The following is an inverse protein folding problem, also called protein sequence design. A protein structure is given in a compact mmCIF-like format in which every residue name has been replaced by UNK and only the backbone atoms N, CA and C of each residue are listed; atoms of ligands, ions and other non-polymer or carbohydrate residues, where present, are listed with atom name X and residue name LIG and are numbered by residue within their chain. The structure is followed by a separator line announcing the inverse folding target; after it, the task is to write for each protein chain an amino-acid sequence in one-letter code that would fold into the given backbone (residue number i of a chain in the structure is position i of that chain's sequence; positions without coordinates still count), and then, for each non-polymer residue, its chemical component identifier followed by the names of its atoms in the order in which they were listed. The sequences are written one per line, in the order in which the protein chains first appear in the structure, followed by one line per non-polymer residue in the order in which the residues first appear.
data_IF_764959149234
#
_entry.id   IF_764959149234
#
_cell.length_a   1.000
_cell.length_b   1.000
_cell.length_c   1.000
_cell.angle_alpha   90.00
_cell.angle_beta   90.00
_cell.angle_gamma   90.00
#
_symmetry.space_group_name_H-M   'P 1'
#
loop_
_entity.id
_entity.type
_entity.pdbx_description
1 polymer ?
#
# COMPACT_ATOMS: atom_id res chain seq x y z
N UNK A 1 20.00 10.89 -9.92
CA UNK A 1 19.18 9.98 -9.19
C UNK A 1 19.69 9.00 -8.19
N UNK A 2 20.84 9.44 -8.14
CA UNK A 2 21.84 8.85 -7.09
C UNK A 2 21.98 7.46 -7.41
N UNK A 3 21.81 6.57 -8.81
CA UNK A 3 22.04 5.31 -8.94
C UNK A 3 22.99 4.67 -8.66
N UNK A 4 23.62 3.59 -7.66
CA UNK A 4 24.90 2.99 -7.24
C UNK A 4 25.70 2.83 -8.32
N UNK A 5 27.08 3.23 -9.04
CA UNK A 5 27.61 2.31 -9.61
C UNK A 5 27.98 1.14 -8.67
N UNK A 6 27.71 -0.30 -9.51
CA UNK A 6 28.87 -1.25 -8.51
C UNK A 6 29.76 -1.92 -9.37
N UNK A 7 30.31 -1.52 -10.37
CA UNK A 7 31.55 -1.78 -11.08
C UNK A 7 31.78 -0.94 -12.31
N UNK A 8 32.96 -0.97 -12.95
CA UNK A 8 33.22 -0.62 -14.34
C UNK A 8 33.48 1.50 -13.80
N UNK A 9 33.05 1.91 -14.46
CA UNK A 9 33.27 3.47 -14.86
C UNK A 9 31.55 3.83 -15.60
N UNK A 10 31.43 5.22 -14.99
CA UNK A 10 30.50 6.00 -15.33
C UNK A 10 30.75 6.78 -17.35
N UNK A 11 29.80 6.94 -17.66
CA UNK A 11 30.24 7.88 -19.29
C UNK A 11 30.98 9.03 -18.77
N UNK A 12 31.71 9.10 -20.34
CA UNK A 12 32.84 10.07 -19.91
C UNK A 12 32.62 11.41 -21.25
N UNK A 13 33.07 12.44 -20.92
CA UNK A 13 32.84 13.46 -21.81
C UNK A 13 33.24 12.99 -23.21
N UNK A 14 34.63 12.16 -23.53
CA UNK A 14 34.94 11.53 -24.47
C UNK A 14 34.32 10.58 -25.02
N UNK A 15 33.25 9.87 -25.12
CA UNK A 15 32.30 9.25 -25.06
C UNK A 15 31.62 9.73 -26.20
N UNK A 16 31.96 9.90 -27.04
CA UNK A 16 31.43 10.62 -28.22
C UNK A 16 31.19 10.02 -29.47
N UNK A 17 30.23 10.77 -30.26
CA UNK A 17 29.83 9.93 -31.47
C UNK A 17 30.80 9.05 -32.48
N UNK A 18 31.76 9.54 -32.49
CA UNK A 18 33.37 9.00 -32.95
C UNK A 18 33.95 8.12 -32.15
N UNK A 19 34.02 7.61 -31.06
CA UNK A 19 34.31 7.26 -29.86
C UNK A 19 33.44 5.33 -30.35
N UNK A 20 34.37 4.71 -29.68
CA UNK A 20 33.96 3.17 -29.39
C UNK A 20 32.25 3.16 -28.61
N UNK A 21 31.00 3.22 -29.82
CA UNK A 21 30.28 2.90 -29.13
C UNK A 21 30.20 2.41 -27.34
N UNK A 22 29.64 2.47 -26.42
CA UNK A 22 29.96 2.36 -24.86
C UNK A 22 27.98 2.47 -24.07
N UNK A 23 28.21 1.32 -23.44
CA UNK A 23 26.78 1.01 -22.32
C UNK A 23 27.32 1.09 -21.12
N UNK A 24 26.19 1.18 -20.15
CA UNK A 24 25.85 0.64 -18.81
C UNK A 24 25.06 -0.16 -18.51
N UNK A 25 25.11 -0.78 -17.87
CA UNK A 25 23.78 -2.34 -17.71
C UNK A 25 23.41 -2.20 -16.39
N UNK A 26 22.19 -2.67 -16.17
CA UNK A 26 21.87 -2.83 -14.76
C UNK A 26 22.00 -4.26 -13.99
N UNK A 27 22.07 -4.10 -12.90
CA UNK A 27 22.84 -5.57 -12.47
C UNK A 27 22.35 -6.96 -12.82
N UNK A 28 20.52 -7.07 -13.12
CA UNK A 28 19.73 -8.20 -13.47
C UNK A 28 20.24 -8.09 -14.72
N UNK A 29 20.27 -7.67 -15.85
CA UNK A 29 21.02 -7.30 -17.05
C UNK A 29 22.52 -8.60 -17.20
N UNK A 30 23.42 -8.04 -16.52
CA UNK A 30 24.82 -8.65 -15.76
C UNK A 30 24.39 -10.03 -15.53
N UNK A 31 23.72 -10.48 -14.18
CA UNK A 31 23.53 -11.60 -14.05
C UNK A 31 22.76 -12.56 -15.11
N UNK A 32 21.96 -12.28 -15.52
CA UNK A 32 21.27 -13.09 -16.72
C UNK A 32 21.84 -13.09 -18.29
N UNK A 33 23.05 -12.34 -18.49
CA UNK A 33 23.42 -12.93 -19.90
C UNK A 33 25.23 -13.65 -18.94
N UNK A 34 25.48 -12.71 -18.35
CA UNK A 34 26.92 -13.08 -17.83
C UNK A 34 27.28 -14.25 -17.11
N UNK A 35 25.65 -14.93 -16.53
CA UNK A 35 25.65 -15.53 -14.95
C UNK A 35 26.90 -15.91 -14.34
N UNK A 36 27.20 -14.76 -13.83
CA UNK A 36 28.25 -14.21 -12.66
C UNK A 36 29.64 -13.69 -13.14
N UNK A 37 30.00 -14.18 -14.50
CA UNK A 37 30.67 -13.44 -14.91
C UNK A 37 30.86 -12.24 -15.23
N UNK A 38 32.35 -11.43 -15.02
CA UNK A 38 32.36 -10.27 -15.48
C UNK A 38 31.73 -9.82 -16.79
N UNK A 39 30.91 -8.17 -16.27
CA UNK A 39 30.26 -8.10 -17.61
C UNK A 39 31.12 -6.94 -18.69
N UNK A 40 32.09 -6.35 -17.56
CA UNK A 40 32.74 -4.75 -17.85
C UNK A 40 33.78 -5.49 -18.82
N UNK A 41 33.71 -4.56 -19.90
CA UNK A 41 34.81 -4.88 -20.96
C UNK A 41 34.30 -5.98 -22.43
N UNK A 42 33.20 -6.57 -21.89
CA UNK A 42 32.42 -7.09 -22.57
C UNK A 42 31.66 -6.67 -23.92
N UNK A 43 31.61 -6.93 -24.95
CA UNK A 43 30.59 -6.86 -25.72
C UNK A 43 29.22 -6.65 -25.94
N UNK A 44 28.17 -6.30 -26.59
CA UNK A 44 26.84 -6.70 -26.46
C UNK A 44 26.25 -6.02 -27.51
N UNK A 45 25.50 -6.53 -28.47
CA UNK A 45 24.86 -6.30 -28.95
C UNK A 45 23.34 -5.62 -29.16
N UNK A 46 22.87 -4.67 -29.59
CA UNK A 46 21.44 -4.30 -28.80
C UNK A 46 21.26 -3.19 -29.71
N UNK A 47 20.20 -3.20 -30.35
CA UNK A 47 19.37 -3.11 -31.63
C UNK A 47 20.42 -2.79 -32.60
N UNK A 48 21.26 -4.08 -33.24
CA UNK A 48 21.79 -4.13 -34.29
C UNK A 48 23.38 -3.61 -34.11
N UNK A 49 23.42 -2.15 -32.84
CA UNK A 49 24.88 -1.41 -32.85
C UNK A 49 25.45 -2.37 -31.37
N UNK A 50 27.09 -2.92 -32.05
CA UNK A 50 27.91 -3.09 -31.05
C UNK A 50 28.37 -2.61 -30.13
N UNK A 51 28.20 -2.73 -28.94
CA UNK A 51 28.51 -1.15 -27.98
C UNK A 51 29.21 -2.63 -26.57
N UNK A 52 30.64 -1.81 -26.53
CA UNK A 52 31.46 -2.33 -25.15
C UNK A 52 30.50 -1.76 -23.95
N UNK A 53 30.17 -2.87 -22.51
CA UNK A 53 29.97 -2.52 -21.59
C UNK A 53 31.15 -2.13 -20.64
N UNK A 54 30.71 -1.24 -19.87
CA UNK A 54 32.02 0.05 -19.44
C UNK A 54 31.75 0.25 -17.65
N UNK A 55 30.22 -0.16 -17.47
CA UNK A 55 30.15 -0.10 -15.73
C UNK A 55 28.48 -1.14 -15.74
N UNK A 56 28.30 -1.35 -14.56
CA UNK A 56 27.24 -1.91 -14.16
C UNK A 56 26.55 -1.24 -12.93
N UNK A 57 25.33 -1.02 -12.98
CA UNK A 57 24.46 0.13 -12.02
C UNK A 57 23.08 -1.31 -11.21
N UNK A 58 23.17 -0.38 -9.80
CA UNK A 58 22.16 -1.17 -9.04
C UNK A 58 20.65 -1.03 -10.18
N UNK A 59 19.62 -1.76 -9.43
CA UNK A 59 19.11 -2.15 -10.20
C UNK A 59 17.92 -0.97 -9.86
N UNK A 60 17.05 -0.30 -10.45
CA UNK A 60 16.36 0.77 -9.76
C UNK A 60 15.00 0.98 -10.56
N UNK A 61 13.74 1.17 -10.33
CA UNK A 61 12.25 1.52 -10.95
C UNK A 61 12.46 2.77 -11.36
N UNK A 62 11.53 2.58 -12.81
CA UNK A 62 11.88 3.83 -13.83
C UNK A 62 10.86 4.68 -14.21
N UNK A 63 9.64 3.91 -14.27
CA UNK A 63 8.44 4.49 -14.69
C UNK A 63 7.05 4.29 -13.55
N UNK A 64 7.41 3.79 -13.36
CA UNK A 64 6.67 2.84 -12.15
C UNK A 64 6.76 2.97 -10.65
N UNK A 65 6.55 3.55 -9.77
CA UNK A 65 6.81 3.76 -7.93
C UNK A 65 6.56 1.75 -7.74
N UNK A 66 5.40 0.99 -8.19
CA UNK A 66 4.99 -0.59 -8.17
C UNK A 66 5.50 -1.36 -8.99
N UNK A 67 6.77 -0.94 -10.14
CA UNK A 67 7.68 -2.00 -10.80
C UNK A 67 9.09 -2.52 -9.70
N UNK A 68 8.83 -3.95 -9.64
CA UNK A 68 9.71 -4.65 -9.10
C UNK A 68 11.01 -3.88 -10.04
N UNK A 69 12.51 -3.62 -9.37
CA UNK A 69 13.47 -3.32 -9.44
C UNK A 69 14.21 -4.56 -10.34
N UNK A 70 14.39 -5.81 -10.33
CA UNK A 70 14.19 -6.89 -10.91
C UNK A 70 13.47 -6.61 -12.35
N UNK A 71 12.37 -6.60 -12.10
CA UNK A 71 11.76 -6.88 -13.71
C UNK A 71 12.05 -6.74 -15.02
N UNK A 72 13.26 -5.48 -15.18
CA UNK A 72 13.45 -5.27 -16.41
C UNK A 72 15.38 -4.93 -16.16
N UNK A 73 15.62 -5.56 -17.61
CA UNK A 73 16.82 -5.30 -17.90
C UNK A 73 17.07 -4.05 -18.94
N UNK A 74 18.19 -3.20 -18.10
CA UNK A 74 18.33 -1.92 -18.55
C UNK A 74 19.59 -2.02 -19.26
N UNK A 75 19.40 -1.11 -20.44
CA UNK A 75 20.81 -0.80 -21.09
C UNK A 75 20.88 0.68 -21.39
N UNK A 76 21.64 1.46 -20.97
CA UNK A 76 22.02 2.91 -20.34
C UNK A 76 23.02 3.10 -21.91
N UNK A 77 22.65 3.58 -22.93
CA UNK A 77 23.89 4.42 -23.22
C UNK A 77 23.62 6.38 -23.47
N UNK A 78 24.91 6.89 -23.53
CA UNK A 78 25.03 7.94 -23.60
C UNK A 78 24.26 9.14 -24.67
N UNK A 79 24.02 9.70 -24.24
CA UNK A 79 23.28 10.66 -25.44
C UNK A 79 24.59 11.45 -26.18
N UNK A 80 25.47 11.77 -26.16
CA UNK A 80 26.66 11.95 -26.83
C UNK A 80 27.10 11.08 -28.10
N UNK A 81 26.04 9.89 -28.03
CA UNK A 81 26.15 8.83 -28.99
C UNK A 81 25.05 8.66 -29.56
N UNK A 82 24.30 9.16 -29.02
CA UNK A 82 22.85 9.05 -30.04
C UNK A 82 23.01 9.71 -31.26
N UNK A 83 22.47 9.08 -32.42
CA UNK A 83 22.28 9.60 -33.77
C UNK A 83 21.50 10.65 -34.06
N UNK A 84 20.09 9.86 -33.68
CA UNK A 84 18.68 10.33 -33.49
C UNK A 84 18.42 10.51 -31.93
N UNK A 85 18.18 11.68 -31.23
CA UNK A 85 17.22 12.27 -30.49
C UNK A 85 15.58 12.70 -30.50
N UNK A 86 14.79 12.10 -30.27
CA UNK A 86 13.76 11.60 -30.61
C UNK A 86 12.67 12.86 -29.48
N UNK A 87 12.99 12.35 -28.35
CA UNK A 87 12.74 12.73 -26.68
C UNK A 87 13.61 13.17 -25.63
N UNK A 88 13.93 14.05 -25.51
CA UNK A 88 14.75 14.40 -24.51
C UNK A 88 14.02 14.84 -23.14
N UNK A 89 14.31 14.16 -22.05
CA UNK A 89 13.65 14.49 -20.47
C UNK A 89 15.05 15.37 -20.01
N UNK A 90 14.83 16.43 -19.39
CA UNK A 90 15.53 16.76 -18.21
C UNK A 90 15.33 16.21 -16.48
N UNK A 91 16.50 15.88 -16.15
CA UNK A 91 15.94 15.89 -14.42
C UNK A 91 16.84 16.89 -13.99
N UNK A 92 15.80 17.57 -13.33
CA UNK A 92 16.74 18.83 -12.56
C UNK A 92 16.92 18.47 -11.26
N UNK A 93 18.14 18.47 -10.25
CA UNK A 93 18.20 18.63 -8.72
C UNK A 93 18.20 19.82 -8.11
N UNK A 94 17.58 20.18 -7.34
CA UNK A 94 17.60 21.98 -6.74
C UNK A 94 17.75 21.20 -5.01
N UNK A 95 18.45 22.14 -4.51
CA UNK A 95 18.20 22.30 -2.85
C UNK A 95 17.25 23.04 -2.51
N UNK A 96 16.33 24.01 -3.21
CA UNK A 96 15.58 24.87 -3.12
C UNK A 96 13.93 24.58 -2.94
N UNK A 97 12.74 24.97 -3.17
CA UNK A 97 11.63 24.56 -2.88
C UNK A 97 11.71 24.23 -5.03
N UNK A 98 10.70 22.70 -5.62
CA UNK A 98 11.16 22.17 -6.75
C UNK A 98 9.90 22.95 -6.95
N UNK A 99 8.77 23.76 -6.56
CA UNK A 99 7.89 24.66 -7.03
C UNK A 99 7.98 25.80 -7.64
N UNK A 100 9.35 26.47 -7.20
CA UNK A 100 9.48 27.36 -7.21
C UNK A 100 10.58 27.70 -8.87
N UNK A 101 11.26 26.70 -8.19
CA UNK A 101 12.23 26.19 -9.62
C UNK A 101 11.88 25.63 -10.88
N UNK A 102 10.64 25.14 -11.05
CA UNK A 102 9.71 24.68 -11.92
C UNK A 102 9.34 25.59 -12.64
N UNK A 103 9.05 27.26 -11.87
CA UNK A 103 8.61 28.67 -12.42
C UNK A 103 9.87 29.00 -13.35
N UNK A 104 10.88 29.12 -12.67
CA UNK A 104 11.79 30.26 -12.86
C UNK A 104 12.52 29.20 -13.93
N UNK A 105 12.57 27.73 -14.43
CA UNK A 105 13.04 27.06 -15.43
C UNK A 105 12.17 27.86 -16.86
N UNK A 106 10.33 27.11 -16.33
CA UNK A 106 9.71 27.90 -16.98
C UNK A 106 10.21 28.82 -17.65
N UNK A 107 10.42 29.57 -17.07
CA UNK A 107 10.75 31.32 -17.19
C UNK A 107 11.76 31.42 -18.39
N UNK A 108 12.56 30.87 -18.01
CA UNK A 108 14.10 30.47 -19.05
C UNK A 108 13.99 29.98 -20.26
N UNK A 109 13.28 28.69 -20.12
CA UNK A 109 12.59 28.10 -21.62
C UNK A 109 12.00 29.03 -22.34
N UNK A 110 11.15 29.59 -21.94
CA UNK A 110 10.68 30.54 -22.82
C UNK A 110 11.23 31.83 -23.31
N UNK A 111 12.30 32.17 -22.64
CA UNK A 111 13.67 32.92 -23.17
C UNK A 111 14.50 33.01 -24.25
N UNK A 112 14.81 31.39 -24.14
CA UNK A 112 15.43 30.88 -25.25
C UNK A 112 15.01 30.87 -26.14
N UNK A 113 13.65 29.47 -26.26
CA UNK A 113 12.63 29.56 -27.60
C UNK A 113 11.21 29.63 -26.67
N UNK A 114 10.22 30.89 -27.34
CA UNK A 114 9.20 30.58 -27.06
C UNK A 114 7.99 29.51 -27.37
N UNK A 115 8.48 29.02 -28.81
CA UNK A 115 7.97 27.79 -29.52
C UNK A 115 8.42 26.49 -28.81
N UNK A 116 9.16 26.27 -27.96
CA UNK A 116 9.29 25.16 -27.46
C UNK A 116 8.83 24.75 -26.17
N UNK A 117 7.08 23.91 -26.85
CA UNK A 117 6.88 23.16 -25.86
C UNK A 117 7.11 22.21 -24.76
N UNK A 118 7.37 23.05 -23.39
CA UNK A 118 7.60 22.55 -22.33
C UNK A 118 6.62 21.08 -21.79
N UNK A 119 6.69 19.94 -22.33
CA UNK A 119 5.60 18.83 -21.51
C UNK A 119 6.08 18.74 -20.28
N UNK A 120 5.30 18.22 -19.78
CA UNK A 120 4.80 17.76 -18.82
C UNK A 120 5.86 17.62 -17.21
N UNK A 121 6.21 19.49 -17.31
CA UNK A 121 7.25 20.07 -16.07
C UNK A 121 6.66 19.94 -14.62
N UNK A 122 7.16 18.59 -14.19
CA UNK A 122 6.44 18.06 -12.85
C UNK A 122 7.77 17.86 -12.11
N UNK A 123 7.44 18.32 -11.18
CA UNK A 123 7.96 17.87 -9.58
C UNK A 123 7.76 16.05 -9.25
N UNK A 124 9.17 15.31 -8.79
CA UNK A 124 8.87 13.97 -8.65
C UNK A 124 7.79 13.82 -7.46
N UNK A 125 7.44 14.46 -6.38
CA UNK A 125 6.21 14.73 -5.87
C UNK A 125 5.20 14.33 -6.40
N UNK A 126 4.68 15.15 -7.33
CA UNK A 126 3.48 15.27 -7.82
C UNK A 126 3.21 14.19 -9.34
N UNK A 127 4.41 13.75 -9.44
CA UNK A 127 4.64 12.18 -10.79
C UNK A 127 4.30 10.55 -9.58
N UNK A 128 4.38 11.31 -8.37
CA UNK A 128 4.16 9.94 -7.62
C UNK A 128 3.08 10.15 -7.05
N UNK A 129 2.60 11.00 -6.70
CA UNK A 129 0.80 11.40 -6.22
C UNK A 129 0.26 11.02 -7.45
N UNK A 130 -0.16 10.93 -8.86
CA UNK A 130 -0.25 10.99 -9.99
C UNK A 130 -0.43 9.51 -10.06
N UNK A 131 0.48 8.96 -10.02
CA UNK A 131 1.17 7.24 -9.98
C UNK A 131 0.01 6.87 -8.82
N UNK A 132 -0.36 7.00 -7.64
CA UNK A 132 -0.57 6.53 -6.75
C UNK A 132 -2.79 7.26 -6.67
N UNK A 133 -3.21 7.87 -7.89
CA UNK A 133 -4.42 8.38 -7.77
C UNK A 133 -5.75 7.09 -7.76
N UNK A 134 -5.22 6.06 -8.79
CA UNK A 134 -6.16 5.06 -8.37
C UNK A 134 -5.76 4.14 -6.93
N UNK A 135 -5.01 4.06 -6.82
CA UNK A 135 -4.91 3.84 -5.20
C UNK A 135 -5.71 3.97 -4.07
N UNK A 136 -5.80 5.68 -4.29
CA UNK A 136 -6.07 6.41 -3.07
C UNK A 136 -8.18 5.60 -3.18
N UNK A 137 -7.97 6.04 -4.63
CA UNK A 137 -9.45 5.64 -5.07
C UNK A 137 -9.96 4.52 -4.18
N UNK A 138 -9.47 3.31 -5.11
CA UNK A 138 -9.75 1.72 -4.29
C UNK A 138 -9.64 1.38 -2.92
N UNK A 139 -8.72 2.23 -1.98
CA UNK A 139 -8.77 2.10 -0.76
C UNK A 139 -9.57 3.15 -0.15
N UNK A 140 -10.15 4.04 -0.56
CA UNK A 140 -11.28 4.80 -0.46
C UNK A 140 -12.22 4.27 -0.39
N UNK A 141 -12.69 3.71 -1.57
CA UNK A 141 -13.61 2.58 -1.64
C UNK A 141 -14.07 1.05 -0.93
N UNK A 142 -12.73 0.52 -0.97
CA UNK A 142 -12.76 -0.48 0.56
C UNK A 142 -12.47 -0.10 1.23
N UNK A 143 -12.20 1.29 1.76
CA UNK A 143 -12.54 1.57 3.59
C UNK A 143 -13.77 2.57 3.66
N UNK A 144 -14.77 2.89 2.80
CA UNK A 144 -15.86 3.02 2.94
C UNK A 144 -16.82 1.83 3.08
N UNK A 145 -16.66 0.91 2.32
CA UNK A 145 -17.49 -0.70 2.09
C UNK A 145 -17.25 -1.01 3.69
N UNK A 146 -15.91 -1.05 4.07
CA UNK A 146 -15.55 -1.41 5.17
C UNK A 146 -16.29 -0.59 6.52
N UNK A 147 -16.79 0.50 6.42
CA UNK A 147 -17.08 1.33 7.33
C UNK A 147 -18.40 1.06 7.44
N UNK A 148 -18.93 0.77 6.09
CA UNK A 148 -20.67 0.83 5.89
C UNK A 148 -20.93 -1.15 6.62
N UNK A 149 -20.08 -1.77 6.11
CA UNK A 149 -20.16 -3.37 6.93
C UNK A 149 -19.81 -3.63 8.39
N UNK A 150 -18.92 -2.27 8.84
CA UNK A 150 -18.64 -2.32 10.33
C UNK A 150 -19.68 -2.15 10.92
N UNK A 151 -20.74 -1.14 10.14
CA UNK A 151 -22.17 -0.05 11.12
C UNK A 151 -22.81 -1.28 11.12
N UNK A 152 -22.95 -2.12 9.52
CA UNK A 152 -24.48 -3.02 9.85
C UNK A 152 -24.28 -4.44 10.87
N UNK A 153 -22.76 -4.71 10.54
CA UNK A 153 -22.29 -5.64 12.05
C UNK A 153 -22.72 -5.35 13.13
N UNK A 154 -22.58 -4.23 13.58
CA UNK A 154 -22.61 -3.56 14.54
C UNK A 154 -24.40 -3.54 14.81
N UNK A 155 -24.95 -3.34 13.96
CA UNK A 155 -26.25 -3.54 14.17
C UNK A 155 -27.17 -4.20 14.01
N UNK A 156 -26.57 -5.54 13.22
CA UNK A 156 -27.01 -6.73 13.61
C UNK A 156 -26.44 -7.58 15.11
N UNK A 157 -25.50 -7.72 15.52
CA UNK A 157 -24.94 -7.86 16.79
C UNK A 157 -26.19 -7.16 17.88
N UNK A 158 -25.73 -6.05 17.79
CA UNK A 158 -27.02 -5.04 18.70
C UNK A 158 -28.70 -5.87 18.99
N UNK A 159 -28.84 -5.77 17.66
CA UNK A 159 -30.57 -6.87 17.27
C UNK A 159 -30.09 -8.34 18.01
N UNK A 160 -29.40 -9.10 18.14
CA UNK A 160 -29.01 -10.12 18.37
C UNK A 160 -29.00 -10.52 19.74
N UNK A 161 -27.88 -9.43 20.51
CA UNK A 161 -28.02 -9.10 22.05
C UNK A 161 -29.13 -8.88 22.53
N UNK A 162 -29.66 -7.89 22.15
CA UNK A 162 -30.76 -7.05 22.81
C UNK A 162 -32.28 -8.01 22.47
N UNK A 163 -32.35 -9.33 21.33
CA UNK A 163 -33.25 -10.06 21.48
C UNK A 163 -32.76 -11.12 22.74
N UNK A 164 -31.69 -11.71 22.76
CA UNK A 164 -31.30 -13.12 23.37
C UNK A 164 -31.20 -12.22 24.57
N UNK A 165 -30.93 -11.23 25.50
CA UNK A 165 -31.51 -10.31 26.72
C UNK A 165 -32.67 -10.67 26.93
N UNK A 166 -33.44 -10.20 26.01
CA UNK A 166 -35.35 -9.81 26.34
C UNK A 166 -35.44 -11.62 26.18
N UNK A 167 -35.61 -12.37 26.06
CA UNK A 167 -35.76 -13.82 26.47
C UNK A 167 -35.19 -14.61 27.31
N UNK A 168 -34.17 -13.87 27.76
CA UNK A 168 -33.59 -14.29 29.39
C UNK A 168 -33.79 -13.28 30.39
N UNK A 169 -35.02 -12.13 29.90
CA UNK A 169 -35.36 -11.27 31.20
C UNK A 169 -35.91 -11.70 32.42
N UNK A 170 -36.48 -13.25 32.42
CA UNK A 170 -37.20 -13.55 33.78
C UNK A 170 -35.90 -14.21 34.51
N UNK A 171 -35.13 -15.09 33.93
CA UNK A 171 -33.61 -16.01 34.62
C UNK A 171 -32.88 -14.51 34.83
N UNK A 172 -32.35 -13.66 33.98
CA UNK A 172 -31.94 -12.36 34.99
C UNK A 172 -32.39 -11.60 35.90
N UNK A 173 -33.86 -11.72 36.18
CA UNK A 173 -34.61 -11.23 36.85
C UNK A 173 -34.38 -12.16 38.64
N UNK A 174 -34.50 -13.12 38.36
CA UNK A 174 -34.59 -14.61 39.52
C UNK A 174 -32.71 -14.18 39.91
N UNK A 175 -32.37 -14.30 39.05
CA UNK A 175 -30.53 -13.91 39.44
C UNK A 175 -29.97 -12.91 40.17
N UNK A 176 -31.02 -11.34 39.86
CA UNK A 176 -30.87 -10.12 40.56
C UNK A 176 -31.21 -10.48 41.67
N UNK A 177 -32.68 -10.95 42.21
CA UNK A 177 -33.16 -11.25 43.30
C UNK A 177 -32.81 -12.14 44.24
N UNK A 178 -31.93 -13.32 43.65
CA UNK A 178 -30.98 -13.84 44.55
C UNK A 178 -29.64 -13.53 44.66
N UNK A 179 -29.51 -11.95 44.57
CA UNK A 179 -28.64 -11.18 45.45
C UNK A 179 -27.55 -10.90 44.26
N UNK A 180 -27.54 -11.67 42.91
CA UNK A 180 -26.33 -11.44 42.19
C UNK A 180 -25.95 -9.83 42.09
N UNK A 181 -24.80 -9.47 41.82
CA UNK A 181 -24.48 -8.09 41.39
C UNK A 181 -24.52 -8.15 40.10
N UNK A 182 -24.76 -6.73 39.49
CA UNK A 182 -24.73 -6.41 38.24
C UNK A 182 -23.66 -6.23 37.21
N UNK A 183 -22.51 -6.21 38.07
CA UNK A 183 -21.24 -6.92 37.10
C UNK A 183 -21.26 -8.34 36.88
N UNK A 184 -21.99 -9.08 37.36
CA UNK A 184 -21.96 -10.76 37.20
C UNK A 184 -22.69 -10.65 35.91
N UNK A 185 -23.75 -9.89 35.61
CA UNK A 185 -24.68 -9.90 34.88
C UNK A 185 -24.11 -9.38 33.78
N UNK A 186 -23.48 -8.44 33.56
CA UNK A 186 -22.90 -7.87 32.66
C UNK A 186 -21.80 -8.43 31.98
N UNK A 187 -20.94 -8.98 32.93
CA UNK A 187 -19.85 -10.32 31.96
C UNK A 187 -20.74 -11.39 31.63
N UNK A 188 -21.31 -12.05 32.42
CA UNK A 188 -22.16 -12.68 31.43
C UNK A 188 -22.57 -12.54 29.73
N UNK A 189 -23.22 -11.59 29.80
CA UNK A 189 -23.61 -11.06 28.16
C UNK A 189 -22.46 -10.83 27.47
N UNK A 190 -21.27 -10.21 28.39
CA UNK A 190 -20.04 -9.24 27.07
C UNK A 190 -19.40 -10.62 27.02
N UNK A 191 -19.51 -12.12 27.94
CA UNK A 191 -18.83 -13.31 27.47
C UNK A 191 -19.16 -13.70 26.19
N UNK A 192 -20.49 -13.87 25.71
CA UNK A 192 -20.99 -14.36 24.45
C UNK A 192 -20.69 -13.25 23.15
N UNK A 193 -20.88 -11.88 23.53
CA UNK A 193 -20.18 -11.06 22.81
C UNK A 193 -18.24 -11.37 22.61
N UNK A 194 -17.85 -11.62 23.06
CA UNK A 194 -15.98 -12.04 22.87
C UNK A 194 -16.36 -12.73 22.28
N UNK A 195 -16.78 -14.22 23.02
CA UNK A 195 -16.94 -15.23 22.02
C UNK A 195 -17.37 -15.13 20.96
N UNK A 196 -18.74 -14.26 20.28
CA UNK A 196 -18.96 -13.99 18.88
C UNK A 196 -17.71 -13.62 18.22
N UNK A 197 -17.25 -12.76 19.04
CA UNK A 197 -15.82 -11.74 18.18
C UNK A 197 -14.93 -12.67 17.69
N UNK A 198 -14.49 -13.51 18.91
CA UNK A 198 -13.31 -14.49 18.41
C UNK A 198 -13.72 -15.68 17.39
N UNK A 199 -15.19 -16.02 17.38
CA UNK A 199 -15.24 -17.14 16.06
C UNK A 199 -14.98 -16.54 15.05
N UNK A 200 -15.58 -15.15 15.02
CA UNK A 200 -15.60 -14.65 13.55
C UNK A 200 -14.47 -13.80 12.90
N UNK A 201 -13.24 -13.62 14.15
CA UNK A 201 -11.95 -13.27 13.49
C UNK A 201 -11.22 -14.54 13.38
N UNK A 202 -11.57 -15.77 14.31
CA UNK A 202 -10.81 -16.94 13.94
C UNK A 202 -11.36 -17.47 13.15
N UNK A 203 -12.16 -17.25 11.95
CA UNK A 203 -13.09 -17.94 10.84
C UNK A 203 -12.53 -16.34 10.18
N UNK A 204 -12.56 -15.44 9.74
CA UNK A 204 -12.58 -13.84 9.40
C UNK A 204 -10.96 -13.63 8.69
N UNK A 205 -10.28 -14.07 9.71
CA UNK A 205 -8.81 -14.30 9.49
C UNK A 205 -7.93 -15.10 8.08
N UNK A 206 -8.26 -16.18 8.74
CA UNK A 206 -8.06 -16.61 7.32
C UNK A 206 -8.48 -16.89 6.15
N UNK A 207 -9.33 -16.62 5.91
CA UNK A 207 -10.37 -15.98 4.86
C UNK A 207 -9.99 -15.05 4.29
N UNK A 208 -9.85 -13.98 4.90
CA UNK A 208 -9.05 -13.03 4.30
C UNK A 208 -7.50 -12.89 3.59
N UNK A 209 -6.62 -14.31 4.09
CA UNK A 209 -5.66 -14.47 4.01
C UNK A 209 -5.91 -14.89 2.91
N UNK A 210 -6.38 -15.89 3.04
CA UNK A 210 -6.82 -16.59 1.61
C UNK A 210 -7.36 -16.40 0.58
N UNK A 211 -8.26 -15.58 0.59
CA UNK A 211 -8.80 -13.87 -0.94
C UNK A 211 -7.93 -14.02 -0.65
N UNK A 212 -7.26 -12.97 -0.33
CA UNK A 212 -5.94 -11.88 -0.30
C UNK A 212 -4.86 -12.37 -1.05
N UNK A 213 -4.41 -13.37 -0.62
CA UNK A 213 -3.46 -14.45 -1.66
C UNK A 213 -4.08 -14.57 -3.50
N UNK A 214 -5.34 -14.93 -3.72
CA UNK A 214 -6.21 -15.17 -4.91
C UNK A 214 -5.62 -14.00 -5.94
N UNK A 215 -5.73 -12.83 -5.15
CA UNK A 215 -6.09 -11.28 -5.51
C UNK A 215 -4.64 -11.07 -5.44
N UNK A 216 -3.73 -11.20 -5.17
CA UNK A 216 -2.16 -10.64 -5.07
C UNK A 216 -1.74 -10.47 -6.09
N UNK A 217 -2.14 -10.79 -7.08
CA UNK A 217 -1.09 -10.32 -8.49
C UNK A 217 -2.15 -8.98 -8.90
N UNK A 218 -2.98 -8.62 -8.10
CA UNK A 218 -3.88 -7.16 -8.46
C UNK A 218 -3.14 -6.33 -7.46
N UNK A 219 -2.56 -6.91 -6.26
CA UNK A 219 -1.93 -6.12 -5.08
C UNK A 219 -0.47 -5.95 -5.13
N UNK A 220 0.19 -5.85 -6.02
CA UNK A 220 1.41 -4.99 -6.22
C UNK A 220 1.78 -3.91 -6.26
N UNK A 221 2.58 -3.27 -5.29
CA UNK A 221 3.53 -4.82 -4.18
C UNK A 221 2.91 -4.42 -2.93
N UNK A 222 2.26 -4.05 -2.55
CA UNK A 222 1.84 -4.76 -1.02
C UNK A 222 1.57 -5.83 -0.63
N UNK A 223 2.26 -6.64 1.00
CA UNK A 223 2.15 -7.85 0.88
C UNK A 223 0.58 -7.82 1.31
N UNK A 224 -0.26 -8.96 1.05
CA UNK A 224 -1.65 -9.16 1.75
C UNK A 224 -1.75 -9.84 2.79
N UNK A 225 -0.61 -9.87 3.20
CA UNK A 225 -0.51 -10.55 4.79
C UNK A 225 0.33 -9.55 5.98
N UNK A 226 -0.27 -8.08 5.79
CA UNK A 226 0.70 -7.27 6.63
C UNK A 226 0.18 -7.30 8.35
N UNK A 227 0.52 -7.48 9.55
CA UNK A 227 0.73 -7.90 10.57
C UNK A 227 -0.31 -7.23 11.43
N UNK A 228 0.04 -5.52 10.98
CA UNK A 228 -0.66 -4.63 11.40
C UNK A 228 -1.87 -4.20 10.88
N UNK A 229 -2.14 -4.50 9.42
CA UNK A 229 -3.78 -3.78 9.25
C UNK A 229 -4.45 -5.31 9.71
N UNK A 230 -3.63 -6.49 9.91
CA UNK A 230 -4.65 -7.27 10.28
C UNK A 230 -5.15 -7.61 11.65
N UNK A 231 -4.20 -7.36 13.11
CA UNK A 231 -4.29 -6.58 14.08
C UNK A 231 -4.83 -5.54 14.43
N UNK A 232 -4.98 -4.28 13.57
CA UNK A 232 -5.82 -3.31 13.56
C UNK A 232 -7.32 -3.50 13.08
N UNK A 233 -7.32 -4.24 12.32
CA UNK A 233 -8.76 -4.32 11.94
C UNK A 233 -9.52 -5.71 12.59
N UNK A 234 -8.64 -6.66 13.70
CA UNK A 234 -9.37 -7.25 14.72
C UNK A 234 -9.43 -6.66 15.78
N UNK A 235 -8.73 -5.99 16.12
CA UNK A 235 -8.96 -5.34 17.55
C UNK A 235 -10.01 -3.77 17.42
N UNK A 236 -10.04 -3.35 15.69
CA UNK A 236 -11.18 -2.52 15.55
C UNK A 236 -12.22 -3.34 15.99
N UNK A 237 -12.44 -4.21 14.93
CA UNK A 237 -13.79 -5.44 15.25
C UNK A 237 -14.34 -5.95 16.66
N UNK A 238 -13.21 -5.89 17.67
CA UNK A 238 -13.47 -6.24 19.28
C UNK A 238 -14.08 -5.18 19.73
N UNK A 239 -13.75 -4.01 19.70
CA UNK A 239 -13.88 -2.64 19.92
C UNK A 239 -15.15 -2.59 19.69
N UNK A 240 -15.77 -2.59 18.48
CA UNK A 240 -16.60 -2.41 17.98
C UNK A 240 -18.39 -3.15 18.62
N UNK A 241 -17.66 -4.44 18.48
CA UNK A 241 -18.38 -5.90 19.06
C UNK A 241 -19.21 -5.52 20.43
N UNK A 242 -17.60 -4.90 21.28
CA UNK A 242 -18.21 -4.84 22.92
C UNK A 242 -19.20 -3.52 22.91
N UNK A 243 -18.80 -2.58 22.51
CA UNK A 243 -19.57 -1.31 21.68
C UNK A 243 -21.10 -1.81 21.67
N UNK A 244 -21.50 -2.77 20.80
CA UNK A 244 -22.53 -3.02 20.03
C UNK A 244 -23.72 -3.62 21.44
N UNK A 245 -22.46 -4.90 21.81
CA UNK A 245 -23.14 -5.35 23.14
C UNK A 245 -22.97 -4.81 24.48
N UNK A 246 -22.36 -3.69 24.77
CA UNK A 246 -22.06 -3.11 26.13
C UNK A 246 -24.13 -2.20 26.26
N UNK A 247 -24.34 -1.77 25.19
CA UNK A 247 -25.61 -1.12 25.58
C UNK A 247 -26.75 -2.20 25.79
N UNK A 248 -27.20 -3.52 25.36
CA UNK A 248 -28.23 -4.41 25.91
C UNK A 248 -27.19 -5.05 27.35
N UNK A 249 -26.39 -5.03 27.43
CA UNK A 249 -25.71 -6.03 28.63
C UNK A 249 -25.94 -4.76 29.89
N UNK A 250 -25.68 -3.63 29.58
CA UNK A 250 -25.89 -2.76 30.73
C UNK A 250 -27.69 -2.55 30.71
N UNK A 251 -28.49 -2.45 29.66
CA UNK A 251 -29.79 -2.28 29.90
C UNK A 251 -30.28 -4.06 30.62
N UNK A 252 -29.72 -4.96 30.56
CA UNK A 252 -29.80 -6.04 31.01
C UNK A 252 -29.68 -6.00 32.37
N UNK A 253 -28.03 -5.72 32.83
CA UNK A 253 -28.25 -5.29 34.16
C UNK A 253 -28.82 -4.65 35.09
N UNK A 254 -29.51 -3.32 34.67
CA UNK A 254 -30.25 -2.38 35.16
C UNK A 254 -31.49 -2.82 35.30
N UNK A 255 -32.42 -3.86 35.23
CA UNK A 255 -33.48 -4.06 34.98
C UNK A 255 -34.02 -4.36 36.48
N UNK A 256 -34.93 -4.05 36.88
CA UNK A 256 -35.59 -4.01 38.42
C UNK A 256 -36.58 -5.08 38.61
N UNK A 257 -35.95 -6.19 39.44
CA UNK A 257 -36.36 -7.07 40.03
C UNK A 257 -37.75 -7.23 40.21
N UNK A 258 -38.35 -6.70 40.56
CA UNK A 258 -39.64 -6.50 41.58
C UNK A 258 -40.61 -6.22 39.72
N UNK A 259 -39.89 -5.28 38.97
CA UNK A 259 -40.39 -5.47 37.64
C UNK A 259 -40.72 -6.22 36.65
N UNK A 260 -39.16 -7.04 36.94
CA UNK A 260 -39.42 -8.52 35.86
C UNK A 260 -40.24 -9.83 36.34
N UNK A 261 -41.11 -9.64 37.46
CA UNK A 261 -41.66 -10.31 38.22
C UNK A 261 -42.95 -10.09 37.50
N UNK A 262 -43.33 -9.05 37.41
CA UNK A 262 -44.81 -8.71 37.49
C UNK A 262 -45.21 -8.29 36.02
N UNK A 263 -44.51 -8.49 34.59
CA UNK A 263 -45.05 -8.89 33.73
C UNK A 263 -45.74 -10.33 32.92
N UNK A 264 -46.65 -10.22 33.26
CA UNK A 264 -47.55 -11.49 32.59
C UNK A 264 -47.44 -11.60 31.33
#
# INVERSE_FOLDING_TARGET
MGVTMLRGREFLPGDTLAAPKVAVVNEKFARYFFKGADPVGRRIAFRDVSMTIVGVVANVKHGNPREDPNAFRFVYTPVSQAEVVAEMSFYVRTVEDSTAMARDIRALVRRIDPNLPLFSLRTVREQIDVALTLERLISTLCSSFGLIATILASIGLYGVMAFHVARRTREIGLRMALGANQGKVLWMVLREVVLMAAIGIGLGVPLALGLGQMVKSLLFPTQPTDPVVLAGASLLLCLVALGAGWIPARRAASIDPMRALRYE
#
